data_IF_385341824588
#
_entry.id   IF_385341824588
#
_cell.length_a   1.000
_cell.length_b   1.000
_cell.length_c   1.000
_cell.angle_alpha   90.00
_cell.angle_beta   90.00
_cell.angle_gamma   90.00
#
_symmetry.space_group_name_H-M   'P 1'
#
loop_
_entity.id
_entity.type
_entity.pdbx_description
1 polymer ?
#
# COMPACT_ATOMS: atom_id res chain seq x y z
N UNK A 1 -10.92 17.36 -7.51
CA UNK A 1 -11.48 16.68 -7.95
C UNK A 1 -10.91 16.27 -9.29
N UNK A 2 -11.15 14.73 -9.77
CA UNK A 2 -10.12 14.31 -11.11
C UNK A 2 -10.87 15.63 -12.31
N UNK A 3 -10.03 15.89 -13.53
CA UNK A 3 -10.46 16.86 -14.16
C UNK A 3 -11.24 15.71 -15.80
N UNK A 4 -12.12 16.62 -15.83
CA UNK A 4 -12.92 16.16 -17.43
C UNK A 4 -12.06 14.83 -17.75
N UNK A 5 -10.72 15.54 -18.42
CA UNK A 5 -9.83 14.68 -19.60
C UNK A 5 -9.20 13.32 -18.59
N UNK A 6 -9.29 13.83 -17.26
CA UNK A 6 -8.95 12.49 -16.23
C UNK A 6 -9.59 11.45 -16.23
N UNK A 7 -11.41 12.08 -16.04
CA UNK A 7 -12.66 11.08 -16.27
C UNK A 7 -12.39 10.49 -17.28
N UNK A 8 -12.71 10.81 -18.74
CA UNK A 8 -12.57 9.98 -20.02
C UNK A 8 -11.06 8.98 -19.85
N UNK A 9 -10.07 8.96 -19.55
CA UNK A 9 -8.80 8.41 -19.41
C UNK A 9 -9.54 7.08 -18.20
N UNK A 10 -9.72 7.33 -17.11
CA UNK A 10 -10.03 5.99 -16.50
C UNK A 10 -11.32 5.80 -16.88
N UNK A 11 -12.20 6.20 -18.03
CA UNK A 11 -13.31 5.18 -18.12
C UNK A 11 -12.65 4.64 -19.53
N UNK A 12 -11.57 4.57 -20.32
CA UNK A 12 -11.06 3.61 -20.91
C UNK A 12 -10.38 2.70 -20.38
N UNK A 13 -9.66 3.35 -19.24
CA UNK A 13 -9.49 2.23 -18.54
C UNK A 13 -10.36 0.94 -17.62
N UNK A 14 -11.48 0.38 -18.28
CA UNK A 14 -12.13 0.21 -17.54
C UNK A 14 -12.34 -1.36 -16.75
N UNK A 15 -11.09 -2.02 -17.05
CA UNK A 15 -11.40 -3.64 -16.40
C UNK A 15 -9.78 -3.45 -15.41
N UNK A 16 -10.23 -4.41 -14.41
CA UNK A 16 -9.22 -4.59 -13.88
C UNK A 16 -8.14 -4.87 -14.28
N UNK A 17 -6.69 -4.16 -13.57
CA UNK A 17 -5.14 -4.84 -14.29
C UNK A 17 -5.12 -3.87 -15.62
N UNK A 18 -6.09 -3.28 -16.27
CA UNK A 18 -5.92 -2.59 -17.16
C UNK A 18 -4.82 -1.16 -16.61
N UNK A 19 -3.81 -0.75 -17.58
CA UNK A 19 -3.17 -0.05 -17.25
C UNK A 19 -2.81 1.30 -18.76
N UNK A 20 -1.24 1.96 -18.65
CA UNK A 20 -1.22 3.21 -19.22
C UNK A 20 -1.12 2.41 -21.00
N UNK A 21 -0.79 1.47 -21.05
CA UNK A 21 -0.53 0.88 -22.79
C UNK A 21 -1.65 0.39 -23.15
N UNK A 22 -2.92 -0.38 -22.10
CA UNK A 22 -4.24 -0.04 -22.55
C UNK A 22 -5.13 1.19 -22.81
N UNK A 23 -4.58 2.36 -22.06
CA UNK A 23 -4.97 3.13 -22.52
C UNK A 23 -4.68 3.72 -23.78
N UNK A 24 -3.43 3.58 -23.91
CA UNK A 24 -2.64 4.11 -25.38
C UNK A 24 -3.54 3.35 -26.91
N UNK A 25 -3.64 2.03 -26.21
CA UNK A 25 -4.35 1.05 -27.52
C UNK A 25 -5.45 1.58 -27.82
N UNK A 26 -6.70 1.63 -27.08
CA UNK A 26 -7.73 1.72 -26.72
C UNK A 26 -7.95 3.22 -27.32
N UNK A 27 -7.69 4.21 -26.79
CA UNK A 27 -7.81 5.72 -26.74
C UNK A 27 -6.56 6.44 -26.83
N UNK A 28 -5.74 6.26 -27.74
CA UNK A 28 -4.39 7.06 -28.47
C UNK A 28 -4.98 8.84 -28.18
N UNK A 29 -6.14 9.10 -28.65
CA UNK A 29 -6.10 10.54 -28.19
C UNK A 29 -5.88 10.86 -26.75
N UNK A 30 -6.38 10.16 -26.32
CA UNK A 30 -6.43 10.95 -24.74
C UNK A 30 -4.81 10.54 -24.21
N UNK A 31 -4.30 9.72 -24.83
CA UNK A 31 -2.68 9.11 -24.14
C UNK A 31 -1.53 10.54 -24.31
N UNK A 32 -0.90 11.08 -23.16
CA UNK A 32 -0.04 12.06 -23.40
C UNK A 32 0.71 11.77 -24.59
N UNK A 33 1.30 12.80 -25.57
CA UNK A 33 2.30 12.55 -26.26
C UNK A 33 3.75 12.33 -25.71
N UNK A 34 3.80 12.67 -24.63
CA UNK A 34 5.34 12.27 -23.72
C UNK A 34 5.76 10.45 -23.64
N UNK A 35 4.23 10.28 -23.64
CA UNK A 35 4.00 8.67 -22.80
C UNK A 35 4.12 7.55 -24.38
N UNK A 36 3.55 8.55 -25.63
CA UNK A 36 3.72 7.58 -26.98
C UNK A 36 4.90 7.56 -27.49
N UNK A 37 5.50 8.85 -27.22
CA UNK A 37 7.41 8.54 -27.09
C UNK A 37 8.19 7.45 -26.05
N UNK A 38 7.35 7.78 -24.73
CA UNK A 38 8.36 6.87 -24.00
C UNK A 38 7.56 5.28 -23.83
N UNK A 39 8.23 4.69 -25.04
CA UNK A 39 8.40 3.11 -24.84
C UNK A 39 8.73 2.27 -23.74
N UNK A 40 9.81 2.54 -23.09
CA UNK A 40 10.38 2.28 -21.77
C UNK A 40 9.93 2.93 -20.68
N UNK A 41 9.69 2.28 -19.50
CA UNK A 41 9.69 2.58 -18.15
C UNK A 41 8.54 1.90 -17.00
N UNK A 42 8.19 2.26 -16.36
CA UNK A 42 6.57 2.23 -15.28
C UNK A 42 5.85 1.14 -15.98
N UNK A 43 5.48 0.07 -16.19
CA UNK A 43 4.61 -0.33 -16.73
C UNK A 43 2.87 0.06 -15.80
N UNK A 44 2.78 -0.09 -14.88
CA UNK A 44 1.74 0.41 -13.86
C UNK A 44 1.26 2.10 -13.95
N UNK A 45 1.82 2.84 -14.55
CA UNK A 45 1.05 3.81 -14.73
C UNK A 45 -0.36 3.56 -14.91
N UNK A 46 -1.06 4.47 -14.52
CA UNK A 46 -2.58 4.43 -14.81
C UNK A 46 -3.26 3.17 -14.67
N UNK A 47 -2.58 2.63 -14.25
CA UNK A 47 -3.44 1.28 -13.13
C UNK A 47 -3.91 1.21 -12.63
N UNK A 48 -5.11 0.24 -13.07
CA UNK A 48 -6.24 0.02 -12.11
C UNK A 48 -6.02 -1.40 -11.30
N UNK A 49 -6.04 -1.07 -9.97
CA UNK A 49 -6.26 -2.62 -9.05
C UNK A 49 -6.79 -3.73 -9.54
N UNK A 50 -6.56 -4.71 -8.79
CA UNK A 50 -7.77 -5.77 -8.67
C UNK A 50 -8.34 -5.95 -7.66
N UNK A 51 -9.27 -6.94 -7.18
CA UNK A 51 -10.08 -7.30 -6.14
C UNK A 51 -8.90 -8.51 -5.28
N UNK A 52 -8.84 -9.40 -6.20
CA UNK A 52 -8.08 -10.77 -5.77
C UNK A 52 -6.58 -10.80 -5.72
N UNK A 53 -5.81 -9.09 -5.85
CA UNK A 53 -4.45 -9.26 -5.56
C UNK A 53 -3.79 -8.42 -4.69
N UNK A 54 -2.89 -8.47 -4.24
CA UNK A 54 -2.07 -7.30 -3.55
C UNK A 54 -2.19 -5.82 -4.28
N UNK A 55 -2.44 -5.06 -3.55
CA UNK A 55 -1.67 -3.66 -4.22
C UNK A 55 -0.73 -3.33 -4.25
N UNK A 56 -0.39 -2.71 -5.02
CA UNK A 56 0.96 -1.76 -5.06
C UNK A 56 1.36 -0.76 -4.31
N UNK A 57 3.00 -0.48 -3.86
CA UNK A 57 3.13 0.40 -3.15
C UNK A 57 2.49 1.59 -2.67
N UNK A 58 1.67 1.75 -1.59
CA UNK A 58 1.14 3.18 -1.50
C UNK A 58 1.95 4.35 -1.17
N UNK A 59 2.33 4.95 -2.21
CA UNK A 59 3.52 6.10 -1.95
C UNK A 59 2.31 7.44 -1.73
N UNK A 60 3.32 8.18 -1.60
CA UNK A 60 2.93 9.85 -0.64
C UNK A 60 1.95 10.47 -1.94
N UNK A 61 1.95 10.17 -3.51
CA UNK A 61 1.14 10.55 -4.63
C UNK A 61 -0.05 9.46 -4.62
N UNK A 62 -0.20 8.42 -3.98
CA UNK A 62 -1.24 7.60 -4.59
C UNK A 62 -2.64 8.32 -5.53
N UNK A 63 -2.70 9.26 -4.57
CA UNK A 63 -4.25 9.56 -5.41
C UNK A 63 -4.36 10.48 -6.92
N UNK A 64 -2.49 10.16 -7.16
CA UNK A 64 -2.73 10.55 -8.87
C UNK A 64 -2.20 9.21 -9.95
N UNK A 65 -3.03 8.84 -10.84
CA UNK A 65 -2.85 7.74 -11.01
C UNK A 65 -1.35 7.54 -12.49
N UNK A 66 -1.34 8.62 -12.81
CA UNK A 66 -0.07 9.10 -13.33
C UNK A 66 1.22 8.60 -12.99
N UNK A 67 1.27 8.72 -11.73
CA UNK A 67 2.65 8.17 -11.01
C UNK A 67 2.73 6.17 -10.53
N UNK A 68 1.41 5.70 -11.06
CA UNK A 68 1.35 4.04 -10.63
C UNK A 68 -0.06 3.52 -10.86
N UNK A 69 -0.54 2.17 -9.91
CA UNK A 69 -1.58 1.65 -10.18
C UNK A 69 -2.32 1.74 -8.86
N UNK A 70 -2.92 3.09 -9.19
CA UNK A 70 -3.94 3.33 -8.20
C UNK A 70 -5.13 4.06 -8.37
N UNK A 71 -5.86 3.41 -9.56
CA UNK A 71 -7.36 3.17 -9.78
C UNK A 71 -7.86 2.52 -9.01
N UNK A 72 -9.09 2.35 -8.54
CA UNK A 72 -9.99 1.65 -8.20
C UNK A 72 -10.31 0.38 -8.74
N UNK A 73 -10.33 -0.83 -8.25
CA UNK A 73 -11.04 -1.88 -9.21
C UNK A 73 -11.83 -1.42 -10.15
N UNK A 74 -13.26 -1.25 -9.48
CA UNK A 74 -14.80 -0.97 -10.12
C UNK A 74 -14.67 0.49 -10.30
N UNK A 75 -14.64 1.85 -9.70
CA UNK A 75 -14.93 3.13 -10.41
C UNK A 75 -14.25 3.82 -10.91
N UNK A 76 -14.22 4.61 -11.93
CA UNK A 76 -13.26 5.52 -12.50
C UNK A 76 -12.98 6.75 -11.65
N UNK A 77 -11.99 6.45 -10.64
CA UNK A 77 -11.73 7.23 -9.86
C UNK A 77 -10.22 6.65 -9.39
N UNK A 78 -9.22 7.54 -8.70
CA UNK A 78 -7.82 7.06 -7.60
C UNK A 78 -8.53 6.29 -6.93
N UNK A 79 -7.75 5.39 -5.74
CA UNK A 79 -8.22 5.14 -4.40
C UNK A 79 -8.28 6.30 -3.58
N UNK A 80 -9.07 6.52 -2.80
CA UNK A 80 -9.80 7.40 -1.54
C UNK A 80 -7.99 7.43 -0.67
N UNK A 81 -8.18 8.57 0.40
CA UNK A 81 -6.91 8.31 1.63
C UNK A 81 -7.40 7.16 2.66
N UNK A 82 -8.82 6.65 2.52
CA UNK A 82 -9.19 5.62 3.38
C UNK A 82 -8.77 4.05 2.90
N UNK A 83 -9.21 3.92 1.62
CA UNK A 83 -8.85 2.85 1.15
C UNK A 83 -6.81 2.79 0.93
N UNK A 84 -6.15 3.55 0.67
CA UNK A 84 -4.92 4.02 0.59
C UNK A 84 -4.54 3.63 2.13
N UNK A 85 -4.86 4.31 3.18
CA UNK A 85 -4.80 3.95 4.88
C UNK A 85 -5.12 2.37 5.18
N UNK A 86 -6.27 1.72 4.99
CA UNK A 86 -6.40 0.25 4.85
C UNK A 86 -5.38 -0.53 4.14
N UNK A 87 -5.01 -0.21 2.65
CA UNK A 87 -3.77 -1.05 2.50
C UNK A 87 -2.89 -0.97 2.77
N UNK A 88 -2.60 -0.09 3.87
CA UNK A 88 -1.15 -0.03 4.71
C UNK A 88 -1.90 -0.05 6.22
N UNK A 89 -2.61 -1.21 6.35
CA UNK A 89 -3.35 -1.68 7.53
C UNK A 89 -3.30 -0.70 8.75
N UNK A 90 -3.58 0.11 8.49
CA UNK A 90 -4.22 1.64 9.62
C UNK A 90 -5.65 0.96 9.91
N UNK A 91 -6.20 1.18 11.47
CA UNK A 91 -7.25 0.75 11.45
C UNK A 91 -8.18 1.82 11.23
N UNK A 92 -9.46 1.53 10.82
CA UNK A 92 -10.67 2.40 10.03
C UNK A 92 -10.45 3.70 11.41
N UNK A 93 -10.26 3.34 12.65
CA UNK A 93 -10.61 4.69 13.68
C UNK A 93 -9.66 5.80 13.66
N UNK A 94 -8.27 5.32 13.15
CA UNK A 94 -7.37 6.29 12.88
C UNK A 94 -7.55 7.44 12.40
N UNK A 95 -7.47 8.77 13.06
CA UNK A 95 -7.46 10.09 12.50
C UNK A 95 -6.48 10.71 11.76
N UNK A 96 -6.56 11.15 11.16
CA UNK A 96 -4.97 11.64 10.14
C UNK A 96 -5.58 13.08 10.02
N UNK A 97 -4.24 13.59 10.14
CA UNK A 97 -4.81 15.23 10.70
C UNK A 97 -3.53 16.13 9.17
N UNK A 98 -4.35 17.26 9.29
CA UNK A 98 -3.66 18.14 7.54
C UNK A 98 -4.73 18.11 6.60
N UNK A 99 -4.13 18.77 5.60
CA UNK A 99 -4.36 18.69 4.45
C UNK A 99 -4.38 17.80 3.24
N UNK A 100 -5.24 17.54 2.93
CA UNK A 100 -5.44 16.00 1.53
C UNK A 100 -4.26 15.44 1.51
N UNK A 101 -2.78 16.67 1.58
CA UNK A 101 -1.64 16.60 0.33
C UNK A 101 -0.68 15.91 1.76
N UNK A 102 -0.95 16.75 2.34
CA UNK A 102 -0.25 16.43 4.15
C UNK A 102 -0.71 14.53 4.50
N UNK A 103 -1.67 14.22 4.88
CA UNK A 103 -2.72 13.00 4.93
C UNK A 103 -1.84 11.57 3.80
N UNK A 104 -1.86 12.16 2.89
CA UNK A 104 -1.51 11.44 2.01
C UNK A 104 0.11 10.83 2.29
N UNK A 105 0.44 11.98 2.03
CA UNK A 105 1.97 11.90 2.82
C UNK A 105 2.18 10.67 4.07
N UNK A 106 1.59 11.31 4.91
CA UNK A 106 1.56 10.34 6.35
C UNK A 106 1.56 9.22 5.93
N UNK A 107 0.29 8.54 5.07
CA UNK A 107 0.06 7.71 4.76
C UNK A 107 0.75 6.61 3.60
N UNK A 108 1.79 7.92 2.68
CA UNK A 108 2.53 6.73 1.84
C UNK A 108 4.07 6.57 2.36
N UNK A 109 4.25 7.48 4.04
CA UNK A 109 5.31 7.60 3.98
C UNK A 109 5.65 6.57 5.11
N UNK A 110 4.57 5.94 5.97
CA UNK A 110 4.16 4.86 7.09
C UNK A 110 4.86 3.93 6.95
N UNK A 111 5.29 3.24 7.95
CA UNK A 111 5.62 1.59 8.29
C UNK A 111 4.11 1.11 8.47
N UNK A 112 2.93 -0.49 7.60
CA UNK A 112 2.27 -0.27 8.27
C UNK A 112 2.04 -0.63 9.61
N UNK A 113 1.08 -0.61 10.16
CA UNK A 113 0.88 -0.95 11.53
C UNK A 113 0.88 -2.40 12.10
N UNK A 114 0.41 -3.37 11.27
CA UNK A 114 0.39 -4.64 11.76
C UNK A 114 1.65 -5.51 11.56
N UNK A 115 2.81 -4.97 10.35
CA UNK A 115 3.84 -5.48 10.35
C UNK A 115 5.06 -4.49 11.72
N UNK A 116 4.58 -3.25 11.87
CA UNK A 116 5.34 -2.54 12.88
C UNK A 116 4.77 -3.20 14.49
N UNK A 117 3.55 -4.16 14.35
CA UNK A 117 3.22 -4.52 15.49
C UNK A 117 4.21 -6.06 16.10
N UNK A 118 4.43 -6.76 14.85
CA UNK A 118 4.48 -8.28 15.08
C UNK A 118 6.40 -8.31 14.95
N UNK A 119 7.05 -6.71 14.37
CA UNK A 119 8.49 -6.60 14.66
C UNK A 119 8.31 -6.53 16.38
N UNK A 120 7.58 -5.73 16.69
CA UNK A 120 7.29 -5.44 17.93
C UNK A 120 6.98 -6.35 19.19
N UNK A 121 6.38 -6.96 18.93
CA UNK A 121 6.13 -8.52 19.62
C UNK A 121 7.87 -9.46 19.60
N UNK A 122 8.48 -9.61 18.73
CA UNK A 122 9.45 -10.07 18.72
C UNK A 122 10.62 -9.49 19.10
N UNK A 123 10.83 -8.68 19.47
CA UNK A 123 11.30 -7.47 20.08
C UNK A 123 11.12 -7.35 21.77
N UNK A 124 10.07 -7.42 22.02
CA UNK A 124 9.43 -7.65 23.20
C UNK A 124 9.47 -8.64 24.16
N UNK A 125 9.84 -10.21 23.12
CA UNK A 125 10.07 -11.49 23.98
C UNK A 125 11.83 -11.47 23.63
N UNK A 126 12.23 -10.88 23.23
CA UNK A 126 13.75 -10.45 22.99
C UNK A 126 14.38 -9.65 24.53
N UNK A 127 13.31 -8.63 24.82
CA UNK A 127 13.61 -8.11 26.30
C UNK A 127 13.36 -8.49 26.95
N UNK A 128 12.21 -9.15 27.03
CA UNK A 128 11.51 -9.88 28.58
C UNK A 128 12.72 -11.60 28.46
N UNK A 129 13.18 -12.00 27.71
CA UNK A 129 14.33 -13.04 28.06
C UNK A 129 15.76 -12.75 28.75
N UNK A 130 15.59 -11.99 29.00
CA UNK A 130 17.13 -11.15 29.55
C UNK A 130 16.63 -10.88 30.85
N UNK A 131 17.20 -12.18 31.39
CA UNK A 131 17.77 -12.68 33.12
C UNK A 131 18.52 -11.33 33.68
N UNK A 132 18.62 -9.93 34.31
CA UNK A 132 19.75 -9.61 35.33
C UNK A 132 19.93 -10.83 36.43
N UNK A 133 21.21 -11.19 36.12
CA UNK A 133 22.13 -11.80 37.23
C UNK A 133 22.56 -10.79 38.01
N UNK A 134 22.71 -11.44 39.78
CA UNK A 134 22.93 -10.25 40.35
C UNK A 134 24.36 -9.50 40.44
N UNK A 135 24.81 -9.61 39.70
CA UNK A 135 26.48 -8.89 39.02
C UNK A 135 26.01 -7.91 37.90
N UNK A 136 24.82 -7.86 37.17
CA UNK A 136 24.05 -6.33 36.41
C UNK A 136 24.51 -7.05 34.82
N UNK A 137 25.25 -8.12 34.94
CA UNK A 137 25.08 -8.59 33.18
C UNK A 137 24.10 -9.02 32.76
N UNK A 138 23.58 -8.70 31.05
CA UNK A 138 22.79 -8.99 30.44
C UNK A 138 22.56 -10.64 29.79
N UNK A 139 21.87 -11.30 30.03
CA UNK A 139 22.20 -13.02 28.93
C UNK A 139 21.12 -12.91 28.08
N UNK A 140 21.04 -13.58 27.01
CA UNK A 140 19.92 -14.04 26.33
C UNK A 140 19.40 -15.19 27.16
N UNK A 141 18.67 -15.65 26.86
CA UNK A 141 17.86 -17.08 27.66
C UNK A 141 17.63 -17.54 26.57
N UNK A 142 18.52 -19.00 26.15
CA UNK A 142 18.30 -20.05 25.40
C UNK A 142 17.23 -21.10 25.34
N UNK A 143 15.97 -20.87 25.11
CA UNK A 143 15.12 -22.02 25.15
C UNK A 143 15.19 -23.10 23.93
N UNK A 144 15.42 -24.42 24.36
CA UNK A 144 15.50 -25.32 23.72
C UNK A 144 13.89 -24.75 22.80
N UNK A 145 14.32 -25.35 21.25
CA UNK A 145 13.34 -25.29 20.22
C UNK A 145 12.56 -26.53 20.46
N UNK A 146 11.71 -27.08 21.25
CA UNK A 146 10.35 -28.02 20.97
C UNK A 146 9.59 -27.07 20.62
N UNK A 147 9.18 -27.59 19.23
CA UNK A 147 7.44 -27.72 18.98
C UNK A 147 7.10 -26.12 19.27
N UNK A 148 6.95 -25.26 18.54
CA UNK A 148 5.55 -24.13 18.29
C UNK A 148 4.96 -24.45 16.92
N UNK A 149 3.69 -24.93 17.53
CA UNK A 149 2.60 -24.98 16.58
C UNK A 149 1.47 -23.67 16.53
N UNK A 150 2.13 -23.27 15.42
CA UNK A 150 1.38 -21.79 14.79
C UNK A 150 -0.34 -21.94 14.77
N UNK A 151 -0.93 -21.65 15.96
CA UNK A 151 -2.22 -21.31 16.20
C UNK A 151 -2.76 -20.46 15.28
N UNK A 152 -3.27 -20.52 14.02
CA UNK A 152 -3.89 -19.58 12.96
C UNK A 152 -5.15 -18.13 13.93
N UNK A 153 -3.76 -17.50 13.91
CA UNK A 153 -4.90 -16.44 14.09
C UNK A 153 -5.71 -16.36 13.20
N UNK A 154 -7.37 -16.56 13.50
CA UNK A 154 -8.53 -16.44 12.51
C UNK A 154 -8.55 -14.67 12.72
N UNK A 155 -8.00 -14.16 11.55
CA UNK A 155 -9.17 -12.81 11.49
C UNK A 155 -9.76 -12.74 10.60
N UNK A 156 -10.84 -12.13 11.50
CA UNK A 156 -12.73 -12.34 10.60
C UNK A 156 -12.13 -10.93 9.82
N UNK A 157 -12.56 -11.48 8.47
CA UNK A 157 -12.14 -9.81 7.40
C UNK A 157 -13.53 -8.61 7.67
#
# INVERSE_FOLDING_TARGET
MPTPLSIKRYKAISREGMNRFDLQRRAPELTPACWIRKTQGGTDLFGRLWWDRPAFTIRTEFFKPEKGRYLHPSQHRPITHREAARLQSFPDSFRFTGTKIEIAKQIGNAVPPVLASRIADCVSAMLASKVKDNGGRIYCRKEKTDNVEYQRAEYVA
#
